data_IF_870363527639
#
_entry.id   IF_870363527639
#
_cell.length_a   1.000
_cell.length_b   1.000
_cell.length_c   1.000
_cell.angle_alpha   90.00
_cell.angle_beta   90.00
_cell.angle_gamma   90.00
#
_symmetry.space_group_name_H-M   'P 1'
#
loop_
_entity.id
_entity.type
_entity.pdbx_description
1 polymer ?
#
# COMPACT_ATOMS: atom_id res chain seq x y z
N UNK A 1 -0.21 11.31 31.64
CA UNK A 1 -1.03 12.55 31.53
C UNK A 1 -1.01 13.13 30.84
N UNK A 2 -2.14 13.94 29.79
CA UNK A 2 -2.47 14.41 28.94
C UNK A 2 -1.78 16.06 29.17
N UNK A 3 -1.07 17.10 28.78
CA UNK A 3 -0.94 18.36 28.80
C UNK A 3 -1.85 19.29 29.36
N UNK A 4 -2.27 20.27 29.97
CA UNK A 4 -3.05 20.60 30.61
C UNK A 4 -4.02 21.49 29.41
N UNK A 5 -3.09 22.06 28.27
CA UNK A 5 -4.24 22.60 27.14
C UNK A 5 -4.78 21.79 26.21
N UNK A 6 -4.15 20.28 25.95
CA UNK A 6 -4.67 19.49 25.73
C UNK A 6 -6.38 18.49 26.17
N UNK A 7 -5.52 18.60 27.58
CA UNK A 7 -6.67 18.11 28.77
C UNK A 7 -8.50 19.23 28.33
N UNK A 8 -7.79 20.58 28.28
CA UNK A 8 -9.03 21.98 28.37
C UNK A 8 -9.62 21.81 27.09
N UNK A 9 -9.12 21.30 25.57
CA UNK A 9 -9.42 21.09 24.60
C UNK A 9 -10.31 20.03 24.77
N UNK A 10 -9.83 18.64 25.41
CA UNK A 10 -10.84 17.45 25.06
C UNK A 10 -12.48 18.11 25.88
N UNK A 11 -12.22 18.46 27.19
CA UNK A 11 -13.38 18.72 28.23
C UNK A 11 -14.44 19.90 27.11
N UNK A 12 -13.52 20.78 26.84
CA UNK A 12 -14.35 21.69 26.03
C UNK A 12 -15.05 21.27 24.09
N UNK A 13 -14.47 19.70 23.91
CA UNK A 13 -15.29 19.23 22.66
C UNK A 13 -15.85 18.44 23.55
N UNK A 14 -16.24 17.30 24.20
CA UNK A 14 -16.88 16.96 25.40
C UNK A 14 -17.67 17.18 25.94
N UNK A 15 -17.99 18.84 26.11
CA UNK A 15 -19.10 19.10 26.54
C UNK A 15 -19.71 19.89 25.97
N UNK A 16 -19.48 20.07 24.17
CA UNK A 16 -20.35 20.41 23.75
C UNK A 16 -21.61 20.19 23.36
N UNK A 17 -22.46 20.84 23.07
CA UNK A 17 -23.88 20.88 22.82
C UNK A 17 -24.16 19.99 21.44
N UNK A 18 -23.21 19.81 20.41
CA UNK A 18 -23.23 19.11 19.53
C UNK A 18 -22.34 17.99 19.63
N UNK A 19 -21.83 17.87 20.38
CA UNK A 19 -21.09 16.63 20.19
C UNK A 19 -20.86 15.14 20.00
N UNK A 20 -22.46 14.82 20.25
CA UNK A 20 -23.21 13.72 19.70
C UNK A 20 -22.93 13.33 18.53
N UNK A 21 -23.12 14.47 17.73
CA UNK A 21 -23.46 14.72 16.26
C UNK A 21 -21.58 14.64 16.05
N UNK A 22 -20.54 15.43 16.11
CA UNK A 22 -19.21 15.49 15.83
C UNK A 22 -18.63 14.12 16.28
N UNK A 23 -19.43 13.18 17.46
CA UNK A 23 -18.84 11.99 17.68
C UNK A 23 -19.48 10.87 16.44
N UNK A 24 -20.99 11.23 16.06
CA UNK A 24 -21.29 10.21 14.72
C UNK A 24 -19.97 10.89 13.97
N UNK A 25 -19.92 11.42 13.75
CA UNK A 25 -19.09 12.21 12.52
C UNK A 25 -18.07 11.16 12.61
N UNK A 26 -16.88 11.44 13.33
CA UNK A 26 -15.97 10.50 13.86
C UNK A 26 -15.90 9.07 13.84
N UNK A 27 -16.36 8.62 14.40
CA UNK A 27 -17.22 7.13 14.37
C UNK A 27 -17.19 6.92 12.29
N UNK A 28 -17.80 7.40 11.99
CA UNK A 28 -18.88 7.58 10.23
C UNK A 28 -17.21 7.44 9.41
N UNK A 29 -16.27 8.43 10.12
CA UNK A 29 -14.73 8.17 9.33
C UNK A 29 -13.81 7.15 9.75
N UNK A 30 -14.15 6.15 10.86
CA UNK A 30 -13.64 5.09 11.39
C UNK A 30 -12.75 5.51 11.92
N UNK A 31 -12.97 6.85 12.88
CA UNK A 31 -11.94 7.16 13.95
C UNK A 31 -10.46 7.89 12.98
N UNK A 32 -10.66 8.24 12.04
CA UNK A 32 -9.48 8.81 10.90
C UNK A 32 -8.94 9.83 11.76
N UNK A 33 -7.43 9.78 11.94
CA UNK A 33 -6.41 10.53 12.89
C UNK A 33 -6.24 11.82 11.90
N UNK A 34 -6.68 12.36 10.56
CA UNK A 34 -6.27 13.34 9.70
C UNK A 34 -7.53 13.73 9.13
N UNK A 35 -8.78 14.15 9.16
CA UNK A 35 -10.18 14.11 8.71
C UNK A 35 -10.18 15.28 7.67
N UNK A 36 -10.46 14.93 6.38
CA UNK A 36 -10.94 15.86 5.65
C UNK A 36 -11.98 17.12 5.74
N UNK A 37 -11.91 18.35 6.24
CA UNK A 37 -12.92 19.29 6.14
C UNK A 37 -13.97 19.65 4.76
N UNK A 38 -14.89 19.67 5.20
CA UNK A 38 -15.81 19.92 3.54
C UNK A 38 -17.00 21.08 3.99
N UNK A 39 -17.14 22.07 3.83
CA UNK A 39 -18.30 22.61 4.01
C UNK A 39 -19.07 23.01 2.81
N UNK A 40 -20.71 23.20 2.87
CA UNK A 40 -21.36 22.97 1.86
C UNK A 40 -22.56 22.52 1.59
N UNK A 41 -23.29 22.35 1.05
CA UNK A 41 -24.86 21.69 1.02
C UNK A 41 -24.68 20.53 -0.22
N UNK A 42 -25.85 19.53 0.16
CA UNK A 42 -26.85 18.67 -1.38
C UNK A 42 -27.82 18.96 -1.05
N UNK A 43 -28.40 18.65 -1.95
CA UNK A 43 -30.15 18.71 -2.61
C UNK A 43 -30.42 18.03 -3.57
N UNK A 44 -31.25 17.32 -3.02
CA UNK A 44 -31.95 15.92 -3.78
C UNK A 44 -33.17 16.61 -4.52
N UNK A 45 -33.25 16.48 -5.79
CA UNK A 45 -34.92 16.44 -6.01
C UNK A 45 -35.30 15.74 -6.68
N UNK A 46 -36.84 15.55 -7.13
CA UNK A 46 -37.31 14.76 -7.95
C UNK A 46 -37.31 15.25 -9.64
N UNK A 47 -36.59 14.72 -10.61
CA UNK A 47 -36.64 15.09 -12.03
C UNK A 47 -37.47 15.52 -12.41
N UNK A 48 -39.03 14.84 -11.97
CA UNK A 48 -40.20 15.43 -12.97
C UNK A 48 -41.42 16.29 -12.20
N UNK A 49 -41.02 16.45 -10.90
CA UNK A 49 -41.88 16.99 -10.06
C UNK A 49 -41.09 18.96 -9.66
N UNK A 50 -39.93 18.34 -9.54
CA UNK A 50 -39.65 19.27 -8.64
C UNK A 50 -39.11 19.34 -7.52
N UNK A 51 -39.91 18.54 -6.59
CA UNK A 51 -40.34 18.98 -5.31
C UNK A 51 -38.55 18.75 -4.98
N UNK A 52 -37.87 18.99 -3.90
CA UNK A 52 -37.18 18.56 -2.81
C UNK A 52 -37.38 17.33 -2.22
N UNK A 53 -37.05 16.40 -2.72
CA UNK A 53 -37.06 15.16 -1.35
C UNK A 53 -35.87 15.10 0.12
N UNK A 54 -34.68 15.52 -0.51
CA UNK A 54 -33.82 16.09 0.73
C UNK A 54 -32.98 17.60 0.12
N UNK A 55 -32.75 17.41 1.59
CA UNK A 55 -31.51 18.31 1.55
C UNK A 55 -30.78 18.67 3.42
N UNK A 56 -29.25 18.67 3.10
CA UNK A 56 -28.00 18.78 3.87
C UNK A 56 -27.52 19.97 3.66
N UNK A 57 -26.77 20.26 4.63
CA UNK A 57 -26.22 21.74 4.59
C UNK A 57 -25.19 21.17 6.02
N UNK A 58 -23.94 21.73 6.21
CA UNK A 58 -22.93 21.83 7.17
C UNK A 58 -23.07 23.09 7.61
N UNK A 59 -24.32 23.93 7.89
CA UNK A 59 -23.81 25.23 8.66
C UNK A 59 -24.80 24.39 10.26
N UNK A 60 -25.16 23.64 10.14
CA UNK A 60 -26.01 23.22 11.77
C UNK A 60 -24.84 21.85 12.32
N UNK A 61 -23.74 21.61 11.45
CA UNK A 61 -22.43 20.67 11.54
C UNK A 61 -21.54 21.10 12.06
N UNK A 62 -21.01 20.43 13.62
CA UNK A 62 -19.79 20.73 14.99
C UNK A 62 -19.13 21.02 13.98
N UNK A 63 -18.92 22.80 14.32
CA UNK A 63 -17.29 23.88 13.45
C UNK A 63 -18.14 23.91 12.02
N UNK A 64 -19.20 24.22 11.80
CA UNK A 64 -20.01 24.50 10.31
C UNK A 64 -19.45 23.28 9.13
N UNK A 65 -19.06 21.91 9.88
CA UNK A 65 -17.93 21.32 8.64
C UNK A 65 -18.36 19.64 8.90
N UNK A 66 -18.26 19.36 7.46
CA UNK A 66 -18.52 17.59 7.02
C UNK A 66 -17.46 17.21 6.99
N UNK A 67 -17.11 16.10 8.09
CA UNK A 67 -15.61 15.69 8.05
C UNK A 67 -15.50 13.94 7.75
N UNK A 68 -14.46 14.03 6.21
CA UNK A 68 -14.52 12.57 5.52
C UNK A 68 -13.11 12.16 5.93
N UNK A 69 -13.10 10.96 6.03
CA UNK A 69 -12.37 10.01 6.28
C UNK A 69 -10.68 10.33 5.15
N UNK A 70 -9.72 10.44 5.28
CA UNK A 70 -8.22 11.05 4.74
C UNK A 70 -8.13 9.73 3.51
N UNK A 71 -8.14 8.81 3.67
CA UNK A 71 -8.31 8.09 2.77
C UNK A 71 -6.38 7.61 2.65
N UNK A 72 -5.37 7.89 3.57
CA UNK A 72 -4.45 7.91 3.80
C UNK A 72 -4.01 6.24 4.22
N UNK A 73 -3.20 5.73 3.06
CA UNK A 73 -2.21 4.28 3.44
C UNK A 73 -1.90 3.70 4.51
N UNK A 74 -0.43 5.28 4.79
CA UNK A 74 0.46 5.16 6.05
C UNK A 74 -0.78 4.83 7.14
N UNK A 75 0.04 3.52 7.93
CA UNK A 75 -0.62 3.58 9.57
C UNK A 75 0.25 4.29 10.58
N UNK A 76 1.16 5.07 10.07
CA UNK A 76 1.74 5.84 11.06
C UNK A 76 1.34 7.55 10.85
N UNK A 77 -0.01 7.53 10.04
CA UNK A 77 -0.52 8.68 9.50
C UNK A 77 -1.70 8.52 10.37
N UNK A 78 -2.84 7.72 9.59
CA UNK A 78 -3.96 7.21 9.89
C UNK A 78 -4.16 5.60 10.19
N UNK A 79 -4.01 5.15 11.39
CA UNK A 79 -4.31 3.96 11.33
C UNK A 79 -5.71 3.38 11.07
N UNK A 80 -6.57 4.24 10.90
CA UNK A 80 -7.93 3.61 10.64
C UNK A 80 -8.08 3.85 9.08
N UNK A 81 -7.68 4.32 8.93
CA UNK A 81 -8.00 4.70 7.19
C UNK A 81 -6.67 3.38 6.35
N UNK A 82 -5.36 3.75 7.16
CA UNK A 82 -4.42 2.65 6.44
C UNK A 82 -4.97 0.87 7.16
N UNK A 83 -5.62 0.65 7.64
CA UNK A 83 -6.73 -0.61 7.86
C UNK A 83 -7.28 -0.60 6.62
N UNK A 84 -8.36 -0.23 6.15
CA UNK A 84 -9.29 0.13 5.59
C UNK A 84 -8.53 -0.50 3.97
N UNK A 85 -7.39 0.73 3.75
CA UNK A 85 -6.63 0.00 2.50
C UNK A 85 -6.03 -1.00 2.19
N UNK A 86 -5.57 -1.76 3.49
CA UNK A 86 -5.00 -3.19 4.05
C UNK A 86 -5.75 -3.96 3.43
N UNK A 87 -6.96 -3.99 4.18
CA UNK A 87 -8.55 -4.69 3.59
C UNK A 87 -8.41 -4.52 2.12
N UNK A 88 -8.40 -3.50 1.09
CA UNK A 88 -8.78 -3.75 0.11
C UNK A 88 -7.55 -4.38 -0.69
N UNK A 89 -6.39 -3.95 -0.28
CA UNK A 89 -5.47 -4.79 -1.02
C UNK A 89 -5.21 -6.25 -0.28
N UNK A 90 -5.67 -6.27 0.30
CA UNK A 90 -6.21 -8.43 0.62
C UNK A 90 -7.28 -8.70 0.08
N UNK A 91 -8.12 -8.06 -0.42
CA UNK A 91 -9.35 -8.79 -1.35
C UNK A 91 -8.60 -8.34 -2.95
N UNK A 92 -8.02 -7.14 -3.31
CA UNK A 92 -7.13 -7.13 -4.70
C UNK A 92 -6.75 -8.76 -4.75
N UNK A 93 -5.36 -8.56 -4.03
CA UNK A 93 -3.88 -9.87 -3.93
C UNK A 93 -5.18 -11.08 -3.84
N UNK A 94 -6.00 -11.37 -2.99
CA UNK A 94 -6.67 -12.93 -2.49
C UNK A 94 -7.38 -13.03 -4.04
N UNK A 95 -8.50 -12.09 -4.69
CA UNK A 95 -9.43 -12.18 -5.69
C UNK A 95 -8.45 -13.00 -6.91
N UNK A 96 -7.25 -12.39 -7.13
CA UNK A 96 -6.52 -12.58 -8.05
C UNK A 96 -6.01 -14.31 -7.39
N UNK A 97 -5.64 -14.76 -6.56
CA UNK A 97 -5.22 -15.89 -6.25
C UNK A 97 -5.88 -16.82 -6.24
N UNK A 98 -7.54 -16.62 -5.69
CA UNK A 98 -8.37 -17.60 -5.05
C UNK A 98 -9.39 -17.68 -5.73
N UNK A 99 -9.74 -16.36 -6.63
CA UNK A 99 -11.42 -16.32 -7.18
C UNK A 99 -11.65 -15.45 -6.12
N UNK A 100 -12.85 -15.13 -6.53
CA UNK A 100 -13.75 -14.12 -6.14
C UNK A 100 -15.18 -13.37 -6.75
N UNK A 101 -16.27 -14.48 -6.66
CA UNK A 101 -17.44 -14.30 -7.55
C UNK A 101 -18.24 -12.99 -7.41
N UNK A 102 -18.20 -12.13 -6.57
CA UNK A 102 -18.22 -10.85 -6.16
C UNK A 102 -17.56 -9.66 -6.53
N UNK A 103 -16.42 -10.09 -7.13
CA UNK A 103 -15.01 -9.66 -8.03
C UNK A 103 -15.39 -10.05 -9.28
N UNK A 104 -16.09 -11.13 -10.05
CA UNK A 104 -16.01 -11.53 -11.19
C UNK A 104 -14.84 -11.89 -11.38
N UNK A 105 -13.90 -12.90 -10.73
CA UNK A 105 -12.72 -13.87 -10.79
C UNK A 105 -12.72 -15.13 -10.17
N UNK A 106 -13.05 -15.67 -11.70
CA UNK A 106 -13.52 -17.21 -11.40
C UNK A 106 -12.63 -18.18 -10.28
N UNK A 107 -13.26 -19.00 -9.63
CA UNK A 107 -12.03 -20.06 -8.61
C UNK A 107 -11.13 -20.49 -9.26
N UNK A 108 -11.31 -21.00 -10.96
CA UNK A 108 -10.16 -21.07 -12.17
C UNK A 108 -8.73 -20.89 -11.77
N UNK A 109 -8.94 -20.06 -10.92
CA UNK A 109 -7.51 -19.01 -11.09
C UNK A 109 -6.44 -19.48 -10.39
N UNK A 110 -7.09 -20.09 -9.06
CA UNK A 110 -6.28 -21.11 -8.64
C UNK A 110 -5.58 -22.46 -9.20
N UNK A 111 -6.04 -22.59 -10.67
CA UNK A 111 -5.15 -23.67 -11.25
C UNK A 111 -4.05 -22.77 -12.22
N UNK A 112 -3.99 -21.50 -12.10
CA UNK A 112 -2.99 -21.10 -13.18
C UNK A 112 -1.45 -20.82 -12.34
N UNK A 113 -0.54 -21.06 -13.48
CA UNK A 113 1.00 -21.31 -12.49
C UNK A 113 1.34 -19.71 -12.30
N UNK A 114 1.72 -19.84 -10.77
CA UNK A 114 1.74 -18.66 -9.85
C UNK A 114 2.92 -19.18 -8.51
N UNK A 115 3.83 -18.00 -8.49
CA UNK A 115 4.98 -17.65 -7.24
C UNK A 115 5.17 -16.44 -7.09
N UNK A 116 5.14 -16.56 -5.70
CA UNK A 116 5.14 -15.82 -4.78
C UNK A 116 7.33 -14.67 -4.82
N UNK A 117 7.21 -14.16 -5.71
CA UNK A 117 8.81 -13.57 -5.62
C UNK A 117 9.16 -13.15 -4.82
N UNK A 118 10.61 -12.39 -4.47
CA UNK A 118 10.96 -11.45 -3.53
C UNK A 118 12.60 -11.20 -4.26
N UNK A 119 12.59 -10.22 -4.77
CA UNK A 119 13.48 -8.95 -5.30
C UNK A 119 14.25 -8.38 -4.43
N UNK A 120 15.50 -8.50 -4.15
CA UNK A 120 16.59 -7.80 -2.91
C UNK A 120 17.29 -6.72 -3.68
N UNK A 121 17.35 -5.62 -2.90
CA UNK A 121 18.45 -4.76 -3.50
C UNK A 121 19.75 -5.19 -3.32
N UNK A 122 20.84 -4.56 -4.64
CA UNK A 122 22.00 -4.87 -4.18
C UNK A 122 23.05 -4.71 -2.55
N UNK A 123 24.01 -4.40 -2.10
CA UNK A 123 24.66 -3.90 -1.52
C UNK A 123 25.55 -2.52 -2.22
N UNK A 124 25.29 -1.63 -0.72
CA UNK A 124 26.05 -0.32 -0.60
C UNK A 124 27.17 -0.20 0.04
N UNK A 125 27.70 -1.23 0.77
CA UNK A 125 28.71 -1.43 2.20
C UNK A 125 27.71 -2.43 2.87
N UNK A 126 28.84 -2.67 3.75
CA UNK A 126 28.57 -3.35 5.15
C UNK A 126 27.25 -2.52 6.13
N UNK A 127 26.81 -3.38 6.37
CA UNK A 127 25.35 -3.24 7.77
C UNK A 127 25.46 -3.68 8.77
N UNK A 128 25.15 -3.06 9.98
CA UNK A 128 24.74 -4.10 11.14
C UNK A 128 23.50 -5.02 10.62
N UNK A 129 23.30 -6.20 11.28
CA UNK A 129 22.77 -7.04 10.53
C UNK A 129 22.53 -8.28 11.90
N UNK A 130 21.77 -9.50 11.46
CA UNK A 130 21.64 -10.51 12.78
C UNK A 130 21.62 -11.79 11.75
N UNK A 131 22.55 -12.14 11.85
CA UNK A 131 23.17 -13.33 11.64
C UNK A 131 22.45 -14.61 12.12
N UNK A 132 21.93 -15.86 11.53
CA UNK A 132 21.22 -16.80 12.37
C UNK A 132 22.19 -17.69 13.43
N UNK A 133 23.47 -17.73 12.81
CA UNK A 133 24.15 -18.25 13.26
C UNK A 133 25.73 -17.05 13.99
N UNK A 134 26.02 -16.76 14.96
CA UNK A 134 27.09 -16.11 15.55
C UNK A 134 26.74 -14.86 16.04
N UNK A 135 27.35 -14.18 15.46
CA UNK A 135 27.33 -12.14 16.05
C UNK A 135 27.32 -11.60 14.94
N UNK A 136 26.99 -10.63 14.72
CA UNK A 136 27.15 -9.29 13.85
C UNK A 136 28.66 -8.78 13.07
N UNK A 137 29.21 -8.56 12.67
CA UNK A 137 30.56 -8.45 12.13
C UNK A 137 30.83 -7.19 12.90
N UNK A 138 29.90 -6.74 13.40
CA UNK A 138 30.56 -5.29 14.55
C UNK A 138 31.05 -6.14 15.86
N UNK A 139 31.01 -7.73 16.52
CA UNK A 139 30.94 -7.99 17.34
C UNK A 139 30.12 -8.50 18.48
N UNK A 140 29.25 -7.90 18.21
CA UNK A 140 27.98 -7.68 19.13
C UNK A 140 26.86 -9.07 18.49
N UNK A 141 25.86 -9.18 19.23
CA UNK A 141 24.84 -10.21 18.86
C UNK A 141 23.24 -8.65 19.31
N UNK A 142 23.10 -8.55 18.02
CA UNK A 142 21.62 -7.68 18.47
C UNK A 142 20.46 -8.58 18.83
N UNK A 143 19.62 -7.70 19.07
CA UNK A 143 18.21 -8.37 19.35
C UNK A 143 17.44 -8.18 18.37
N UNK A 144 16.36 -8.35 17.82
CA UNK A 144 14.90 -8.23 16.70
C UNK A 144 15.27 -6.90 16.32
N UNK A 145 14.76 -5.91 17.76
CA UNK A 145 14.48 -4.43 17.44
C UNK A 145 16.06 -3.66 17.76
N UNK A 146 16.82 -3.83 17.87
CA UNK A 146 18.04 -3.03 17.95
C UNK A 146 18.04 -1.91 16.94
N UNK A 147 18.05 -1.09 17.58
CA UNK A 147 17.92 0.61 16.61
C UNK A 147 19.34 0.47 15.79
N UNK A 148 20.27 -0.20 15.95
CA UNK A 148 21.81 -0.42 14.73
C UNK A 148 21.59 -0.95 13.85
N UNK A 149 20.42 -2.30 13.44
CA UNK A 149 20.24 -3.10 12.78
C UNK A 149 19.81 -2.35 11.30
N UNK A 150 20.42 -2.58 10.41
CA UNK A 150 20.46 -1.83 9.00
C UNK A 150 21.60 -0.77 8.67
N UNK A 151 22.04 0.26 9.65
CA UNK A 151 22.75 1.15 9.66
C UNK A 151 24.21 0.42 9.35
N UNK A 152 24.97 1.67 8.68
CA UNK A 152 26.15 1.27 8.00
C UNK A 152 26.71 0.98 8.80
N UNK A 153 27.95 -0.12 8.74
CA UNK A 153 28.87 -0.47 9.65
C UNK A 153 30.39 0.14 9.65
N UNK A 154 30.58 0.72 8.67
CA UNK A 154 31.26 2.21 8.69
C UNK A 154 30.56 3.26 7.77
N UNK A 155 30.02 4.53 8.41
CA UNK A 155 29.69 5.23 7.74
C UNK A 155 30.14 6.07 6.36
N UNK A 156 31.39 6.00 6.93
CA UNK A 156 32.05 6.55 5.78
C UNK A 156 32.48 5.95 4.32
N UNK A 157 32.68 4.53 4.34
CA UNK A 157 32.44 4.44 3.27
C UNK A 157 31.04 3.14 2.93
N UNK A 158 30.16 3.41 3.29
CA UNK A 158 28.82 3.29 2.82
C UNK A 158 28.57 4.20 1.64
N UNK A 159 28.16 3.61 0.45
CA UNK A 159 27.80 3.94 -0.41
C UNK A 159 26.42 4.73 -0.85
N UNK A 160 25.47 5.61 -0.02
CA UNK A 160 24.39 6.65 0.30
C UNK A 160 24.07 7.07 -0.79
N UNK A 161 24.80 7.59 -1.91
CA UNK A 161 24.74 7.99 -3.27
C UNK A 161 23.92 6.85 -4.12
N UNK A 162 24.67 5.93 -4.18
CA UNK A 162 24.01 4.75 -5.10
C UNK A 162 22.93 3.92 -4.38
N UNK A 163 22.66 3.75 -2.82
CA UNK A 163 21.63 3.27 -2.28
C UNK A 163 20.30 4.12 -3.16
N UNK A 164 20.37 5.56 -2.78
CA UNK A 164 19.66 6.35 -2.89
C UNK A 164 19.12 5.86 -4.20
N UNK A 165 20.41 6.92 -5.50
CA UNK A 165 19.86 5.89 -6.91
C UNK A 165 19.66 4.84 -7.37
N UNK A 166 19.45 3.81 -6.51
CA UNK A 166 19.17 2.28 -6.95
C UNK A 166 17.74 2.65 -6.44
N UNK A 167 17.22 2.76 -5.44
CA UNK A 167 15.48 3.30 -4.86
C UNK A 167 14.73 3.95 -6.17
N UNK A 168 15.49 5.15 -6.76
CA UNK A 168 14.91 6.20 -7.20
C UNK A 168 14.74 5.36 -8.65
N UNK A 169 15.86 4.25 -9.08
CA UNK A 169 15.79 3.51 -10.22
C UNK A 169 14.92 1.75 -9.90
N UNK A 170 14.24 1.81 -8.92
CA UNK A 170 14.13 0.13 -8.54
C UNK A 170 12.34 -0.40 -9.56
N UNK A 171 12.07 1.20 -9.64
CA UNK A 171 10.80 1.24 -10.39
C UNK A 171 11.15 0.67 -12.06
N UNK A 172 12.66 1.01 -12.43
CA UNK A 172 12.92 1.13 -13.87
C UNK A 172 13.54 -0.34 -13.96
N UNK A 173 14.00 -1.23 -13.10
CA UNK A 173 14.22 -2.05 -12.45
C UNK A 173 13.30 -3.43 -13.00
N UNK A 174 12.01 -3.08 -12.33
CA UNK A 174 10.90 -4.23 -12.18
C UNK A 174 10.27 -3.67 -13.89
N UNK A 175 10.12 -2.56 -14.29
CA UNK A 175 9.60 -2.32 -15.92
C UNK A 175 10.54 -3.21 -17.08
N UNK A 176 12.21 -3.31 -16.45
CA UNK A 176 13.50 -3.96 -17.79
C UNK A 176 13.07 -5.61 -17.01
N UNK A 177 13.03 -5.98 -15.85
CA UNK A 177 12.45 -6.85 -15.78
C UNK A 177 11.05 -7.95 -16.54
N UNK A 178 10.01 -7.07 -15.94
CA UNK A 178 9.03 -7.57 -16.70
C UNK A 178 8.99 -7.98 -18.29
N UNK A 179 9.75 -6.48 -18.57
CA UNK A 179 9.67 -6.69 -20.21
C UNK A 179 10.47 -7.94 -20.65
N UNK A 180 11.45 -8.51 -20.03
CA UNK A 180 12.03 -9.35 -19.94
C UNK A 180 11.78 -11.12 -20.09
N UNK A 181 11.14 -11.05 -18.82
CA UNK A 181 10.52 -11.96 -18.47
C UNK A 181 9.50 -12.69 -19.08
N UNK A 182 8.73 -11.52 -20.07
CA UNK A 182 7.52 -12.36 -21.02
C UNK A 182 8.40 -12.60 -22.21
N UNK A 183 9.89 -12.15 -22.54
CA UNK A 183 10.65 -12.72 -23.62
C UNK A 183 11.26 -13.54 -23.22
N UNK A 184 11.54 -14.59 -21.83
CA UNK A 184 12.40 -15.41 -21.09
C UNK A 184 10.84 -16.63 -20.95
N UNK A 185 9.50 -16.05 -21.15
CA UNK A 185 8.37 -17.00 -21.44
C UNK A 185 8.36 -17.36 -22.65
N UNK A 186 8.29 -16.99 -23.76
CA UNK A 186 8.00 -16.91 -24.85
C UNK A 186 9.39 -17.62 -25.20
N UNK A 187 10.49 -17.82 -25.06
CA UNK A 187 11.08 -18.62 -25.36
C UNK A 187 11.50 -19.94 -24.77
N UNK A 188 11.32 -20.01 -23.96
CA UNK A 188 10.68 -21.60 -23.31
C UNK A 188 9.51 -22.19 -23.77
N UNK A 189 8.34 -21.54 -24.49
CA UNK A 189 7.36 -21.88 -25.18
C UNK A 189 7.68 -22.55 -26.53
N UNK A 190 9.04 -21.80 -26.85
CA UNK A 190 9.25 -21.93 -29.00
C UNK A 190 8.25 -20.90 -29.42
N UNK A 191 8.14 -19.55 -28.68
CA UNK A 191 7.28 -18.64 -29.37
C UNK A 191 7.69 -17.33 -29.08
N UNK A 192 7.37 -16.45 -30.49
CA UNK A 192 7.66 -15.29 -30.43
C UNK A 192 7.10 -14.29 -29.93
N UNK A 193 7.34 -13.22 -29.17
CA UNK A 193 6.47 -12.08 -27.75
C UNK A 193 5.36 -11.78 -28.78
N UNK A 194 4.77 -11.97 -30.16
CA UNK A 194 3.45 -11.58 -30.73
C UNK A 194 2.66 -12.87 -30.41
N UNK A 195 2.65 -14.42 -30.38
CA UNK A 195 2.21 -15.33 -30.38
C UNK A 195 2.03 -15.73 -28.87
N UNK A 196 2.83 -15.32 -27.89
CA UNK A 196 2.84 -15.24 -26.48
C UNK A 196 1.57 -14.32 -25.68
N UNK A 197 1.29 -13.46 -26.74
CA UNK A 197 -0.05 -12.36 -26.32
C UNK A 197 -1.24 -13.03 -27.11
N UNK A 198 -0.98 -13.95 -27.93
CA UNK A 198 -2.30 -14.19 -28.28
C UNK A 198 -2.89 -15.47 -27.71
N UNK A 199 -2.04 -16.02 -26.77
CA UNK A 199 -1.96 -17.58 -25.87
C UNK A 199 -2.03 -17.47 -24.34
N UNK A 200 -1.19 -16.21 -23.81
CA UNK A 200 -1.12 -16.54 -22.23
C UNK A 200 -1.06 -14.63 -22.16
N UNK A 201 -1.27 -14.41 -20.80
CA UNK A 201 -0.54 -13.16 -20.41
C UNK A 201 0.12 -13.16 -19.12
N UNK A 202 0.73 -12.56 -18.53
CA UNK A 202 1.63 -12.28 -17.43
C UNK A 202 1.38 -11.39 -16.98
N UNK A 203 0.55 -11.82 -15.43
CA UNK A 203 0.00 -11.22 -14.67
C UNK A 203 0.59 -11.07 -13.36
N UNK A 204 0.69 -9.67 -12.64
CA UNK A 204 1.33 -9.72 -11.54
C UNK A 204 0.40 -9.12 -10.52
N UNK A 205 0.92 -8.71 -8.67
CA UNK A 205 0.76 -7.46 -8.15
C UNK A 205 1.97 -7.77 -7.37
N UNK A 206 2.40 -6.84 -7.17
CA UNK A 206 3.41 -6.27 -6.61
C UNK A 206 3.67 -5.17 -5.09
N UNK A 207 4.59 -5.19 -4.56
CA UNK A 207 4.21 -4.46 -3.37
C UNK A 207 5.89 -3.74 -3.20
N UNK A 208 6.35 -2.97 -3.21
CA UNK A 208 7.55 -2.25 -2.53
C UNK A 208 7.79 -2.78 -1.40
N UNK A 209 8.82 -2.69 -0.39
CA UNK A 209 9.23 -2.47 1.31
C UNK A 209 10.33 -1.86 1.45
N UNK A 210 11.08 -1.77 1.85
CA UNK A 210 11.89 -0.73 2.83
C UNK A 210 12.72 -1.47 3.69
N UNK A 211 13.72 -2.14 3.21
CA UNK A 211 14.74 -3.36 4.23
C UNK A 211 15.29 -1.86 5.45
N UNK A 212 15.50 -2.49 6.50
CA UNK A 212 16.07 -1.92 7.77
C UNK A 212 17.25 -0.67 7.11
N UNK A 213 17.81 -1.24 6.27
CA UNK A 213 19.15 -0.20 5.90
C UNK A 213 18.67 0.90 5.01
N UNK A 214 17.18 0.86 4.72
CA UNK A 214 16.69 1.87 3.60
C UNK A 214 16.66 1.51 2.30
N UNK A 215 17.17 0.17 1.89
CA UNK A 215 17.03 -0.15 0.47
C UNK A 215 15.52 -0.37 0.40
N UNK A 216 14.94 -0.07 -0.97
CA UNK A 216 13.55 -0.94 -1.60
C UNK A 216 13.75 -2.48 -2.15
N UNK A 217 13.27 -3.40 -1.73
CA UNK A 217 12.68 -4.98 -2.13
C UNK A 217 11.68 -4.82 -2.38
N UNK A 218 11.23 -5.84 -3.47
CA UNK A 218 9.73 -6.07 -3.96
C UNK A 218 9.63 -7.47 -3.38
N UNK A 219 8.36 -7.84 -3.10
CA UNK A 219 7.53 -8.75 -2.88
C UNK A 219 6.60 -8.72 -4.08
N UNK A 220 6.14 -10.28 -5.37
CA UNK A 220 5.45 -10.00 -6.51
C UNK A 220 4.48 -11.39 -6.75
N UNK A 221 3.27 -11.32 -6.42
CA UNK A 221 2.37 -12.60 -6.87
C UNK A 221 2.75 -12.65 -8.80
N UNK A 222 3.42 -13.13 -9.20
CA UNK A 222 3.34 -13.02 -10.86
C UNK A 222 2.77 -15.05 -11.27
N UNK A 223 1.65 -14.64 -12.42
CA UNK A 223 0.96 -15.94 -12.95
C UNK A 223 0.91 -15.68 -14.06
N UNK A 224 1.15 -16.75 -14.67
CA UNK A 224 0.54 -17.29 -15.98
C UNK A 224 -0.88 -17.39 -16.51
N UNK A 225 -1.81 -16.20 -17.40
CA UNK A 225 -2.93 -16.45 -17.75
C UNK A 225 -3.31 -16.84 -18.84
N UNK A 226 -4.62 -17.32 -19.59
CA UNK A 226 -4.86 -17.49 -20.79
C UNK A 226 -4.93 -15.89 -21.12
N UNK A 227 -5.36 -15.34 -22.34
CA UNK A 227 -4.94 -14.59 -23.36
C UNK A 227 -6.01 -13.32 -22.92
N UNK A 228 -6.92 -13.45 -21.80
CA UNK A 228 -7.86 -12.74 -21.54
C UNK A 228 -7.82 -12.15 -20.59
N UNK A 229 -6.97 -12.90 -19.68
CA UNK A 229 -6.26 -13.20 -18.01
C UNK A 229 -7.31 -13.99 -17.33
N UNK A 230 -7.67 -13.76 -15.92
CA UNK A 230 -8.01 -14.80 -15.26
C UNK A 230 -9.00 -15.53 -14.88
N UNK A 231 -10.02 -14.64 -16.53
CA UNK A 231 -10.96 -15.77 -16.99
C UNK A 231 -10.85 -16.96 -17.87
N UNK A 232 -10.03 -17.15 -18.55
CA UNK A 232 -9.26 -17.96 -19.31
C UNK A 232 -7.90 -19.22 -18.70
N UNK A 233 -8.06 -19.89 -18.70
CA UNK A 233 -7.33 -21.05 -18.89
C UNK A 233 -5.91 -20.75 -19.36
N UNK A 234 -4.68 -21.08 -18.64
CA UNK A 234 -3.46 -20.93 -19.92
C UNK A 234 -3.12 -22.31 -20.09
N UNK A 235 -2.33 -21.62 -21.78
CA UNK A 235 -1.26 -22.83 -22.40
C UNK A 235 -1.41 -23.79 -21.58
N UNK A 236 -1.13 -25.46 -21.97
CA UNK A 236 -1.02 -26.26 -21.15
C UNK A 236 1.31 -26.82 -20.99
N UNK A 237 1.07 -25.92 -22.03
CA UNK A 237 3.04 -25.44 -21.52
C UNK A 237 3.05 -24.89 -20.43
N UNK A 238 2.38 -23.53 -19.87
CA UNK A 238 2.20 -22.74 -18.88
C UNK A 238 2.74 -23.78 -17.27
N UNK A 239 3.66 -23.64 -17.38
CA UNK A 239 3.66 -24.51 -16.07
C UNK A 239 4.51 -23.64 -14.63
N UNK A 240 4.45 -23.87 -13.11
CA UNK A 240 5.39 -23.19 -12.56
C UNK A 240 6.78 -23.11 -12.54
N UNK A 241 7.24 -24.38 -12.92
CA UNK A 241 8.54 -24.37 -13.35
C UNK A 241 9.31 -23.35 -14.61
N UNK A 242 8.36 -23.87 -15.85
CA UNK A 242 8.61 -22.81 -17.05
C UNK A 242 8.55 -21.01 -16.30
N UNK A 243 7.69 -20.72 -15.41
CA UNK A 243 7.45 -19.32 -14.79
C UNK A 243 8.64 -18.98 -14.05
N UNK A 244 9.35 -20.47 -13.11
CA UNK A 244 10.21 -19.97 -12.30
C UNK A 244 11.31 -19.66 -12.83
N UNK A 245 11.91 -20.63 -14.05
CA UNK A 245 13.06 -20.44 -14.82
C UNK A 245 13.38 -19.30 -15.56
N UNK A 246 11.86 -18.91 -16.00
CA UNK A 246 12.15 -17.51 -16.89
C UNK A 246 12.18 -16.05 -15.70
N UNK A 247 11.48 -16.27 -14.60
CA UNK A 247 11.74 -15.48 -13.56
C UNK A 247 12.98 -15.10 -13.30
N UNK A 248 14.03 -16.48 -12.70
CA UNK A 248 15.50 -16.44 -12.53
C UNK A 248 16.49 -16.24 -13.61
N UNK A 249 15.93 -16.48 -14.93
CA UNK A 249 16.80 -15.55 -15.76
C UNK A 249 16.80 -14.35 -16.33
N UNK A 250 14.98 -13.72 -16.00
CA UNK A 250 15.04 -12.52 -16.36
C UNK A 250 15.56 -11.35 -15.27
N UNK A 251 15.73 -12.08 -14.29
CA UNK A 251 16.38 -11.17 -12.90
C UNK A 251 17.86 -10.82 -13.33
N UNK A 252 18.22 -12.18 -13.57
CA UNK A 252 19.86 -11.67 -14.38
C UNK A 252 20.31 -11.27 -15.45
N UNK A 253 19.16 -11.57 -15.98
CA UNK A 253 19.54 -10.62 -17.26
C UNK A 253 20.30 -9.45 -17.49
N UNK A 254 21.64 -9.09 -18.47
CA UNK A 254 21.98 -7.54 -18.80
C UNK A 254 20.93 -6.80 -18.58
N UNK A 255 19.91 -7.05 -19.59
CA UNK A 255 18.59 -6.07 -20.21
C UNK A 255 17.76 -5.57 -19.06
N UNK A 256 17.70 -6.48 -17.51
CA UNK A 256 17.25 -6.01 -16.42
C UNK A 256 18.08 -4.84 -16.06
N UNK A 257 19.02 -4.36 -16.49
CA UNK A 257 19.80 -3.39 -15.49
C UNK A 257 19.68 -1.92 -15.90
N UNK A 258 19.87 -1.03 -14.83
CA UNK A 258 19.91 0.22 -15.25
C UNK A 258 21.06 0.73 -14.98
N UNK A 259 21.82 1.71 -16.12
CA UNK A 259 23.09 2.58 -16.27
C UNK A 259 22.59 4.11 -15.74
N UNK A 260 23.88 4.78 -15.01
CA UNK A 260 23.18 6.06 -14.72
C UNK A 260 25.04 6.45 -14.87
N UNK A 261 24.73 7.20 -15.73
CA UNK A 261 25.72 7.52 -16.24
C UNK A 261 26.81 8.70 -15.12
N UNK A 262 27.98 8.80 -15.12
CA UNK A 262 29.08 9.58 -14.99
C UNK A 262 28.29 11.48 -14.68
N UNK A 263 28.18 11.79 -13.58
CA UNK A 263 27.92 13.77 -13.93
C UNK A 263 28.86 14.60 -12.09
N UNK A 264 29.73 15.02 -12.90
CA UNK A 264 30.14 15.72 -11.77
C UNK A 264 31.36 15.26 -10.91
N UNK A 265 30.95 14.82 -9.87
CA UNK A 265 31.93 14.37 -8.84
C UNK A 265 31.18 12.56 -8.81
N UNK A 266 30.10 12.17 -9.09
CA UNK A 266 29.53 11.22 -9.19
C UNK A 266 29.82 10.13 -10.03
N UNK A 267 30.06 8.83 -9.91
CA UNK A 267 30.55 8.39 -10.64
C UNK A 267 29.66 7.40 -11.65
N UNK A 268 30.04 6.56 -12.63
CA UNK A 268 28.87 5.83 -13.72
C UNK A 268 28.98 4.49 -12.87
N UNK A 269 27.25 4.54 -12.69
CA UNK A 269 26.65 3.26 -11.75
C UNK A 269 26.03 2.20 -13.13
N UNK A 270 25.77 1.18 -12.17
CA UNK A 270 24.66 0.25 -13.10
C UNK A 270 23.78 -0.68 -11.93
N UNK A 271 22.54 -0.12 -11.94
CA UNK A 271 22.08 -1.04 -11.06
C UNK A 271 21.52 -2.42 -11.37
N UNK A 272 21.33 -3.23 -10.79
CA UNK A 272 20.91 -4.76 -11.05
C UNK A 272 20.08 -5.06 -9.90
N UNK A 273 19.34 -5.99 -9.59
CA UNK A 273 18.85 -6.65 -8.33
C UNK A 273 19.69 -7.29 -7.56
N UNK A 274 19.39 -7.57 -6.27
CA UNK A 274 20.90 -8.03 -5.45
C UNK A 274 20.80 -9.73 -6.10
N UNK A 275 21.66 -10.03 -5.65
CA UNK A 275 22.09 -11.93 -5.46
C UNK A 275 21.09 -12.50 -5.14
N UNK A 276 19.72 -12.07 -4.09
CA UNK A 276 19.09 -13.24 -3.25
C UNK A 276 17.77 -12.56 -3.66
N UNK A 277 16.92 -13.56 -4.45
CA UNK A 277 16.20 -13.59 -5.38
C UNK A 277 15.85 -15.27 -4.73
N UNK A 278 14.15 -15.07 -4.31
CA UNK A 278 13.55 -16.15 -3.85
C UNK A 278 12.44 -16.15 -4.80
N UNK A 279 12.51 -17.58 -5.16
CA UNK A 279 11.30 -17.54 -5.87
C UNK A 279 10.32 -18.77 -5.08
N UNK A 280 9.10 -18.46 -5.03
CA UNK A 280 8.50 -19.61 -4.35
C UNK A 280 7.38 -19.89 -4.72
N UNK A 281 6.27 -21.53 -5.60
CA UNK A 281 5.01 -21.15 -5.74
C UNK A 281 4.35 -21.46 -4.93
N UNK A 282 3.35 -20.53 -4.99
CA UNK A 282 1.55 -20.90 -4.61
C UNK A 282 1.18 -21.64 -4.76
N UNK A 283 0.91 -22.04 -4.28
CA UNK A 283 -0.27 -23.82 -4.49
C UNK A 283 -1.67 -23.35 -3.77
N UNK A 284 -2.73 -24.12 -4.32
CA UNK A 284 -4.26 -24.08 -4.12
C UNK A 284 -3.45 -25.03 -2.74
N UNK A 285 -5.03 -24.96 -1.05
CA UNK A 285 -5.13 -25.62 0.01
C UNK A 285 -4.84 -27.09 -0.31
N UNK A 286 -4.76 -27.73 0.70
CA UNK A 286 -4.46 -28.83 1.02
C UNK A 286 -3.25 -30.16 1.01
N UNK A 287 -1.87 -29.32 0.26
CA UNK A 287 -0.87 -30.28 0.63
C UNK A 287 0.17 -30.20 1.80
N UNK A 288 0.14 -29.51 2.23
CA UNK A 288 0.89 -29.49 3.72
C UNK A 288 1.86 -28.41 3.20
N UNK A 289 2.01 -27.58 2.43
CA UNK A 289 2.91 -26.26 2.19
C UNK A 289 2.77 -25.32 2.96
N UNK A 290 3.85 -24.27 3.21
CA UNK A 290 4.54 -23.47 4.05
C UNK A 290 3.51 -21.90 3.70
N UNK A 291 2.92 -22.05 2.01
CA UNK A 291 2.72 -20.90 1.57
C UNK A 291 0.85 -21.55 0.97
N UNK A 292 0.35 -20.85 1.27
CA UNK A 292 -1.30 -20.72 1.34
C UNK A 292 -1.43 -19.23 0.70
N UNK A 293 -2.60 -19.43 -0.15
CA UNK A 293 -3.20 -18.05 -1.04
C UNK A 293 -4.19 -17.13 0.19
N UNK A 294 -3.87 -17.46 1.10
CA UNK A 294 -4.37 -16.37 2.24
C UNK A 294 -3.01 -15.62 2.90
N UNK A 295 -2.23 -16.60 3.30
CA UNK A 295 -0.53 -16.31 3.99
C UNK A 295 -0.19 -15.24 3.07
N UNK A 296 -0.32 -15.32 1.36
CA UNK A 296 0.45 -14.05 0.76
C UNK A 296 -0.52 -13.23 0.35
N UNK A 297 -1.31 -12.81 0.42
CA UNK A 297 -2.71 -11.51 0.28
C UNK A 297 -2.27 -11.47 1.78
N UNK A 298 -2.37 -11.86 3.09
CA UNK A 298 -2.00 -11.37 4.15
C UNK A 298 -0.34 -10.56 3.76
N UNK A 299 0.21 -11.04 3.94
CA UNK A 299 1.19 -11.00 3.87
C UNK A 299 1.58 -9.28 2.95
N UNK A 300 1.09 -9.47 1.61
CA UNK A 300 0.93 -8.49 0.94
C UNK A 300 0.48 -7.49 1.49
N UNK A 301 -0.85 -7.30 1.95
CA UNK A 301 -1.52 -6.63 2.42
C UNK A 301 -1.06 -5.54 3.65
N UNK A 302 -0.17 -6.77 4.79
CA UNK A 302 0.42 -5.78 5.70
C UNK A 302 1.80 -5.12 5.14
N UNK A 303 2.30 -5.15 3.86
CA UNK A 303 2.81 -4.32 3.66
C UNK A 303 2.50 -2.78 2.86
N UNK A 304 1.59 -3.17 2.44
CA UNK A 304 0.87 -1.89 1.21
C UNK A 304 0.89 -0.83 2.34
N UNK A 305 0.44 -1.03 3.83
CA UNK A 305 0.35 0.14 4.51
C UNK A 305 1.61 0.39 5.16
N UNK A 306 3.02 -0.21 5.05
CA UNK A 306 4.03 0.24 5.73
C UNK A 306 4.76 1.35 4.46
N UNK A 307 5.43 2.39 4.98
CA UNK A 307 6.06 3.11 3.94
C UNK A 307 7.43 2.84 4.90
N UNK A 308 8.63 4.26 3.90
CA UNK A 308 10.24 4.05 4.32
C UNK A 308 10.17 4.77 6.20
N UNK A 309 9.33 5.08 6.32
CA UNK A 309 9.40 5.25 8.60
C UNK A 309 9.53 4.02 9.17
N UNK A 310 9.50 2.89 8.78
CA UNK A 310 9.85 1.97 9.51
C UNK A 310 11.56 2.18 9.64
N UNK A 311 11.79 2.66 8.76
CA UNK A 311 13.62 2.96 8.52
C UNK A 311 14.16 3.95 9.49
N UNK A 312 13.14 4.93 10.44
CA UNK A 312 13.50 5.93 10.83
C UNK A 312 13.25 7.50 10.15
N UNK A 313 12.41 7.49 9.21
CA UNK A 313 12.51 8.72 8.08
C UNK A 313 11.65 8.89 8.22
N UNK A 314 10.89 9.89 7.85
CA UNK A 314 10.01 11.26 7.60
C UNK A 314 8.53 10.73 7.00
N UNK A 315 7.78 10.41 7.15
CA UNK A 315 6.20 10.13 6.45
C UNK A 315 6.03 11.29 5.98
N UNK A 316 6.27 12.62 5.48
CA UNK A 316 6.15 13.62 3.97
C UNK A 316 7.19 13.94 4.15
N UNK A 317 6.66 14.83 3.06
CA UNK A 317 7.99 15.49 2.30
C UNK A 317 8.59 16.60 2.86
N UNK A 318 10.22 17.03 3.10
CA UNK A 318 11.33 17.83 3.94
C UNK A 318 11.34 18.87 3.32
N UNK A 319 11.16 19.78 3.67
CA UNK A 319 10.92 21.15 3.33
C UNK A 319 12.57 21.92 3.34
N UNK A 320 12.77 21.31 4.21
CA UNK A 320 14.50 21.75 5.10
C UNK A 320 15.28 20.86 5.74
N UNK A 321 16.86 21.06 5.14
CA UNK A 321 17.29 19.83 6.44
C UNK A 321 17.16 19.79 7.83
N UNK A 322 17.13 21.19 8.65
CA UNK A 322 16.83 20.96 10.03
C UNK A 322 15.44 20.65 10.71
N UNK A 323 15.06 20.53 9.98
CA UNK A 323 13.48 19.37 10.40
C UNK A 323 13.94 17.93 10.87
N UNK A 324 14.52 17.44 10.49
CA UNK A 324 15.60 16.38 10.45
C UNK A 324 16.55 15.94 12.13
N UNK A 325 16.77 17.29 13.13
CA UNK A 325 17.13 17.49 13.94
C UNK A 325 15.63 17.78 15.06
N UNK A 326 14.82 18.09 14.44
CA UNK A 326 13.32 18.30 15.39
C UNK A 326 12.86 16.84 15.90
N UNK A 327 12.98 16.17 14.54
CA UNK A 327 12.50 14.69 14.05
C UNK A 327 13.19 13.52 15.30
N UNK A 328 14.77 13.85 15.15
CA UNK A 328 15.44 12.93 15.89
C UNK A 328 15.60 12.13 14.91
N UNK A 329 15.80 11.98 13.53
CA UNK A 329 16.20 11.00 12.40
C UNK A 329 17.50 10.60 12.68
N UNK A 330 17.33 9.23 12.80
CA UNK A 330 18.97 8.50 12.77
C UNK A 330 19.54 8.44 11.97
N UNK A 331 21.22 8.45 12.32
CA UNK A 331 22.29 9.27 11.11
C UNK A 331 22.45 8.54 9.72
N UNK A 332 21.74 7.43 10.07
CA UNK A 332 22.35 6.36 8.90
C UNK A 332 20.86 6.74 7.96
N UNK A 333 19.88 7.14 8.19
CA UNK A 333 18.71 7.65 7.36
C UNK A 333 18.84 8.88 7.36
N UNK A 334 19.45 10.00 7.71
CA UNK A 334 19.79 11.19 7.48
C UNK A 334 20.74 11.67 6.64
N UNK A 335 22.16 10.79 6.12
CA UNK A 335 22.91 10.49 5.37
C UNK A 335 22.34 9.65 3.76
N UNK A 336 20.93 9.21 4.29
CA UNK A 336 20.46 8.79 2.69
C UNK A 336 19.71 10.09 2.40
N UNK A 337 19.35 10.76 3.21
CA UNK A 337 17.83 12.20 2.69
C UNK A 337 19.40 12.98 2.29
N UNK A 338 19.86 13.14 2.78
CA UNK A 338 21.54 14.27 2.40
C UNK A 338 21.72 14.12 1.03
N UNK A 339 22.23 12.25 0.96
CA UNK A 339 22.71 12.13 -0.82
C UNK A 339 21.63 12.49 -1.48
N UNK A 340 20.19 12.29 -1.11
CA UNK A 340 19.35 13.08 -2.31
C UNK A 340 19.20 14.08 -2.14
N UNK A 341 19.27 15.05 -1.36
CA UNK A 341 19.80 16.54 -1.83
C UNK A 341 20.79 16.76 -1.94
N UNK A 342 21.77 15.71 -2.32
CA UNK A 342 23.35 16.32 -2.86
C UNK A 342 22.62 16.20 -4.69
N UNK A 343 22.17 14.89 -4.76
CA UNK A 343 22.18 14.27 -6.24
C UNK A 343 21.10 15.05 -6.68
N UNK A 344 20.06 15.35 -6.05
CA UNK A 344 19.06 16.30 -6.88
C UNK A 344 19.26 17.19 -7.91
N UNK A 345 19.60 18.15 -7.93
CA UNK A 345 20.46 19.28 -8.91
C UNK A 345 21.40 18.41 -10.01
N UNK A 346 22.16 17.19 -9.61
CA UNK A 346 22.60 16.59 -10.03
C UNK A 346 22.04 15.80 -11.56
N UNK A 347 20.67 15.31 -10.98
CA UNK A 347 19.45 14.33 -11.40
C UNK A 347 18.49 15.31 -11.55
N UNK A 348 18.21 16.77 -12.45
CA UNK A 348 16.81 16.88 -12.19
C UNK A 348 15.67 16.50 -12.33
N UNK A 349 15.56 15.49 -13.35
CA UNK A 349 14.55 14.79 -13.83
C UNK A 349 14.19 13.68 -12.95
N UNK A 350 14.91 13.50 -11.87
CA UNK A 350 14.70 12.46 -10.78
C UNK A 350 13.84 12.96 -9.81
N UNK A 351 14.02 13.88 -9.54
CA UNK A 351 13.14 14.89 -8.30
C UNK A 351 13.34 14.31 -6.69
N UNK A 352 15.13 14.07 -6.66
CA UNK A 352 15.84 12.89 -5.21
C UNK A 352 15.28 13.66 -4.48
N UNK A 353 15.57 15.31 -4.11
CA UNK A 353 14.90 16.19 -3.02
C UNK A 353 13.66 16.09 -2.78
N UNK A 354 12.15 15.95 -3.82
CA UNK A 354 10.98 15.86 -3.95
C UNK A 354 11.12 14.27 -2.83
N UNK A 355 11.38 13.28 -3.16
CA UNK A 355 11.42 11.82 -2.91
C UNK A 355 12.14 11.60 -1.66
N UNK A 356 12.78 12.45 -0.87
CA UNK A 356 13.82 12.34 -0.44
C UNK A 356 13.14 11.77 1.15
N UNK A 357 12.23 12.03 1.39
CA UNK A 357 11.23 10.92 2.70
C UNK A 357 10.65 9.77 2.27
N UNK A 358 11.22 9.37 1.17
CA UNK A 358 11.06 7.89 0.93
C UNK A 358 12.69 7.46 0.72
N UNK A 359 13.74 7.81 0.90
CA UNK A 359 14.68 7.32 0.61
C UNK A 359 15.08 7.70 -0.89
N UNK A 360 14.86 8.08 -1.99
CA UNK A 360 14.68 8.48 -2.96
C UNK A 360 13.78 7.61 -3.86
N UNK A 361 13.10 6.88 -3.51
CA UNK A 361 12.02 5.87 -4.21
C UNK A 361 10.67 6.47 -4.25
N UNK A 362 10.62 6.74 -5.78
CA UNK A 362 9.53 7.85 -7.07
C UNK A 362 8.45 6.68 -6.95
N UNK A 363 8.83 5.49 -7.22
CA UNK A 363 7.19 4.43 -7.59
C UNK A 363 6.24 4.16 -6.38
N UNK A 364 5.13 3.35 -7.29
CA UNK A 364 4.15 3.03 -6.49
C UNK A 364 4.35 1.93 -5.71
N UNK A 365 4.03 2.19 -4.42
CA UNK A 365 4.54 1.04 -2.84
C UNK A 365 3.24 -0.15 -3.48
N UNK A 366 2.19 -0.62 -4.32
CA UNK A 366 1.30 -1.19 -4.76
C UNK A 366 1.09 -0.94 -6.31
N UNK A 367 1.48 -1.74 -6.77
CA UNK A 367 0.48 -1.95 -8.24
C UNK A 367 0.57 -3.21 -8.87
N UNK A 368 -0.60 -3.35 -9.61
CA UNK A 368 -0.64 -4.63 -10.62
C UNK A 368 -0.84 -4.34 -12.07
N UNK A 369 -0.39 -5.41 -12.64
CA UNK A 369 -1.00 -6.20 -14.25
C UNK A 369 -2.32 -5.47 -14.12
N UNK A 370 -3.13 -4.92 -15.46
CA UNK A 370 -4.45 -4.46 -15.43
C UNK A 370 -5.77 -5.39 -15.51
N UNK A 371 -5.19 -7.14 -15.70
CA UNK A 371 -6.12 -8.01 -15.56
C UNK A 371 -5.88 -8.71 -14.64
N UNK A 372 -5.13 -8.17 -13.64
CA UNK A 372 -4.44 -9.40 -12.26
C UNK A 372 -6.33 -9.45 -11.40
N UNK A 373 -6.79 -8.88 -11.24
CA UNK A 373 -8.07 -9.43 -10.40
C UNK A 373 -8.65 -7.89 -10.32
N UNK A 374 -9.88 -7.30 -9.47
CA UNK A 374 -10.45 -5.99 -9.32
C UNK A 374 -9.48 -4.80 -9.35
N UNK A 375 -9.94 -3.47 -8.65
CA UNK A 375 -9.51 -2.57 -8.47
C UNK A 375 -9.30 -1.58 -6.92
N UNK A 376 -8.52 -1.10 -6.70
CA UNK A 376 -8.86 0.07 -5.28
C UNK A 376 -9.90 0.77 -5.65
N UNK A 377 -9.99 1.18 -7.12
CA UNK A 377 -11.27 2.07 -7.43
C UNK A 377 -12.62 1.30 -7.07
N UNK A 378 -13.02 0.29 -8.07
CA UNK A 378 -14.33 -0.35 -7.96
C UNK A 378 -14.33 -0.97 -6.36
N UNK A 379 -13.48 -1.24 -5.47
CA UNK A 379 -13.80 -1.67 -4.54
C UNK A 379 -14.21 -0.28 -3.25
N UNK A 380 -13.50 0.53 -3.52
CA UNK A 380 -14.10 2.11 -2.86
C UNK A 380 -15.24 2.63 -3.77
N UNK A 381 -15.68 2.22 -4.60
CA UNK A 381 -17.49 2.00 -5.63
C UNK A 381 -18.13 1.48 -4.77
N UNK A 382 -17.98 0.20 -4.45
CA UNK A 382 -19.03 -0.75 -4.19
C UNK A 382 -18.90 -0.25 -2.27
N UNK A 383 -18.27 0.10 -1.70
CA UNK A 383 -18.34 0.68 -0.33
C UNK A 383 -19.06 2.16 -0.65
N UNK A 384 -18.81 2.82 -1.42
CA UNK A 384 -19.77 4.23 -1.81
C UNK A 384 -21.86 4.04 -1.97
N UNK A 385 -21.79 3.06 -2.97
CA UNK A 385 -22.72 2.39 -3.51
C UNK A 385 -23.52 1.69 -2.01
N UNK A 386 -22.71 1.02 -1.36
CA UNK A 386 -23.44 0.50 -0.22
C UNK A 386 -24.17 1.60 1.36
N UNK A 387 -23.05 2.31 0.77
CA UNK A 387 -23.55 3.60 1.85
C UNK A 387 -24.58 4.54 1.50
N UNK A 388 -24.55 5.01 -0.12
CA UNK A 388 -25.82 5.65 -0.55
C UNK A 388 -26.79 5.00 -0.45
N UNK A 389 -26.87 3.19 -0.96
CA UNK A 389 -28.28 2.59 -0.29
C UNK A 389 -28.83 2.53 1.19
N UNK A 390 -27.68 2.17 1.86
CA UNK A 390 -28.26 2.79 2.83
C UNK A 390 -28.80 4.16 3.36
N UNK A 391 -28.59 5.27 3.11
CA UNK A 391 -29.06 7.32 3.13
C UNK A 391 -30.47 6.48 2.22
N UNK A 392 -30.13 6.20 1.51
CA UNK A 392 -31.10 6.01 0.33
C UNK A 392 -33.06 5.21 1.44
N UNK A 393 -32.33 4.44 1.91
CA UNK A 393 -33.50 3.58 2.65
C UNK A 393 -33.80 4.79 4.12
N UNK A 394 -32.66 5.06 4.46
CA UNK A 394 -33.58 5.81 5.91
C UNK A 394 -34.02 7.44 5.14
N UNK A 395 -33.75 7.58 4.27
CA UNK A 395 -34.50 9.06 3.58
C UNK A 395 -35.78 8.71 2.92
N UNK A 396 -35.75 7.44 3.18
CA UNK A 396 -37.12 6.53 2.41
C UNK A 396 -37.08 7.18 1.16
N UNK A 397 -36.21 6.72 0.38
CA UNK A 397 -35.54 7.59 -1.20
C UNK A 397 -35.82 5.84 -1.95
N UNK A 398 -35.60 4.41 -1.35
CA UNK A 398 -35.91 3.42 -1.78
C UNK A 398 -36.42 3.07 -2.68
N UNK A 399 -37.70 3.49 -2.81
CA UNK A 399 -38.78 3.45 -3.71
C UNK A 399 -38.91 4.16 -4.82
N UNK A 400 -37.85 5.17 -5.28
CA UNK A 400 -37.45 5.47 -6.37
C UNK A 400 -37.00 4.82 -7.61
N UNK A 401 -38.05 5.38 -8.69
CA UNK A 401 -37.26 4.78 -10.26
C UNK A 401 -35.63 5.33 -10.24
N UNK A 402 -35.02 4.46 -10.13
CA UNK A 402 -33.65 5.19 -11.34
C UNK A 402 -33.87 5.67 -12.61
N UNK A 403 -32.89 7.05 -11.99
CA UNK A 403 -32.69 8.22 -12.69
C UNK A 403 -33.64 9.37 -12.54
N UNK A 404 -34.93 9.17 -11.05
CA UNK A 404 -35.77 10.39 -11.33
C UNK A 404 -35.26 11.20 -9.97
N UNK A 405 -34.38 10.95 -9.41
CA UNK A 405 -33.31 11.64 -8.64
C UNK A 405 -32.12 12.72 -9.28
N UNK A 406 -32.35 14.09 -9.07
CA UNK A 406 -31.44 15.32 -9.39
C UNK A 406 -30.45 15.23 -8.21
N UNK A 407 -29.48 14.78 -8.21
CA UNK A 407 -28.37 15.41 -6.98
C UNK A 407 -27.85 16.76 -7.59
N UNK A 408 -28.10 17.76 -6.52
CA UNK A 408 -27.33 19.23 -6.85
C UNK A 408 -26.14 19.28 -5.53
N UNK A 409 -25.67 19.70 -5.53
CA UNK A 409 -23.95 19.41 -4.47
C UNK A 409 -23.09 20.87 -4.67
N UNK A 410 -22.99 21.75 -3.58
CA UNK A 410 -21.79 22.67 -3.63
C UNK A 410 -20.84 22.06 -2.31
N UNK A 411 -19.51 21.68 -2.88
CA UNK A 411 -18.59 21.33 -1.57
C UNK A 411 -17.46 22.28 -1.88
N UNK A 412 -17.16 22.44 -0.86
CA UNK A 412 -15.49 23.20 -0.64
C UNK A 412 -15.06 22.86 0.30
N UNK A 413 -13.31 22.59 0.63
CA UNK A 413 -12.51 22.43 1.02
C UNK A 413 -12.54 23.37 2.35
N UNK A 414 -12.24 23.04 3.56
CA UNK A 414 -12.50 23.80 4.43
C UNK A 414 -10.97 23.33 5.51
N UNK A 415 -10.02 22.69 5.30
CA UNK A 415 -9.01 22.07 6.07
C UNK A 415 -8.85 20.68 6.12
N UNK A 416 -8.39 20.46 7.03
CA UNK A 416 -8.35 18.79 7.49
C UNK A 416 -7.84 18.81 9.11
N UNK A 417 -8.11 18.04 10.09
CA UNK A 417 -6.87 17.09 11.06
C UNK A 417 -8.37 17.26 12.18
N UNK A 418 -7.69 17.53 13.30
CA UNK A 418 -8.59 17.38 14.94
C UNK A 418 -7.06 18.35 15.47
N UNK A 419 -7.87 19.16 16.35
CA UNK A 419 -7.30 19.92 17.77
C UNK A 419 -6.67 18.91 18.53
N UNK A 420 -6.09 19.21 19.17
CA UNK A 420 -5.28 18.39 19.96
C UNK A 420 -6.23 17.28 20.68
N UNK A 421 -7.50 18.22 21.57
CA UNK A 421 -8.20 17.25 22.47
C UNK A 421 -9.36 16.47 21.66
N UNK A 422 -9.88 17.18 20.50
CA UNK A 422 -10.28 15.99 18.90
C UNK A 422 -9.65 14.67 19.14
N UNK A 423 -8.13 15.03 18.73
CA UNK A 423 -7.31 14.24 18.25
C UNK A 423 -7.31 12.96 19.26
N UNK A 424 -7.31 13.37 20.87
CA UNK A 424 -7.89 12.04 21.89
C UNK A 424 -8.82 11.45 21.91
N UNK A 425 -9.94 12.09 21.55
CA UNK A 425 -11.43 11.47 21.34
C UNK A 425 -11.32 10.31 20.00
N UNK A 426 -11.13 11.31 18.89
CA UNK A 426 -10.78 10.39 17.86
C UNK A 426 -9.90 9.05 17.98
N UNK A 427 -8.85 9.07 18.29
CA UNK A 427 -8.04 7.99 19.03
C UNK A 427 -8.68 6.69 19.95
N UNK A 428 -9.57 7.09 20.76
CA UNK A 428 -10.38 6.56 21.40
C UNK A 428 -11.46 5.88 20.55
N UNK A 429 -11.88 6.66 19.68
CA UNK A 429 -12.96 5.82 19.03
C UNK A 429 -12.50 5.34 18.09
N UNK A 430 -11.37 5.60 17.35
CA UNK A 430 -10.66 4.46 16.20
C UNK A 430 -10.06 3.12 17.37
N UNK A 431 -10.08 2.98 18.20
CA UNK A 431 -9.47 1.90 18.70
C UNK A 431 -10.44 1.04 19.42
N UNK A 432 -11.42 1.60 19.98
CA UNK A 432 -13.40 0.93 20.09
C UNK A 432 -13.63 0.25 18.83
N UNK A 433 -13.45 1.18 17.83
CA UNK A 433 -13.57 0.14 16.92
C UNK A 433 -13.11 -0.99 16.26
N UNK A 434 -12.17 -0.71 16.47
CA UNK A 434 -11.01 -1.55 16.20
C UNK A 434 -11.07 -2.85 17.29
N UNK A 435 -11.37 -2.31 18.09
CA UNK A 435 -11.27 -3.35 19.53
C UNK A 435 -12.58 -4.90 19.24
N UNK A 436 -14.26 -3.73 18.93
CA UNK A 436 -15.10 -4.15 18.57
C UNK A 436 -14.89 -5.19 17.39
N UNK A 437 -14.13 -4.98 16.29
CA UNK A 437 -14.15 -5.96 15.26
C UNK A 437 -12.78 -6.94 15.40
N UNK A 438 -12.14 -7.09 16.52
CA UNK A 438 -11.32 -8.21 16.79
C UNK A 438 -12.36 -8.60 17.84
N UNK A 439 -13.07 -8.25 18.95
CA UNK A 439 -14.03 -9.21 19.45
C UNK A 439 -14.90 -9.68 18.38
N UNK A 440 -15.56 -9.42 17.43
CA UNK A 440 -16.70 -9.86 16.44
C UNK A 440 -15.91 -10.86 15.87
N UNK A 441 -15.11 -10.37 15.68
CA UNK A 441 -13.99 -11.85 14.49
C UNK A 441 -13.60 -13.42 15.82
N UNK A 442 -13.61 -12.71 17.06
CA UNK A 442 -13.10 -13.87 17.97
C UNK A 442 -14.31 -14.71 18.23
N UNK A 443 -15.23 -13.85 19.00
CA UNK A 443 -17.04 -14.29 18.69
C UNK A 443 -16.92 -15.42 17.73
N UNK A 444 -17.47 -15.02 16.19
CA UNK A 444 -17.44 -16.06 15.05
C UNK A 444 -16.57 -16.45 14.57
N UNK A 445 -15.32 -17.13 15.29
CA UNK A 445 -14.42 -18.08 15.06
C UNK A 445 -14.33 -18.99 16.47
N UNK A 446 -15.43 -18.57 17.73
CA UNK A 446 -16.13 -19.36 18.82
C UNK A 446 -17.46 -19.90 18.07
N UNK A 447 -18.05 -19.73 17.19
CA UNK A 447 -19.20 -19.86 16.94
C UNK A 447 -19.04 -21.61 16.10
N UNK A 448 -19.71 -22.60 17.04
CA UNK A 448 -19.60 -23.67 16.06
C UNK A 448 -19.69 -23.89 14.84
N UNK A 449 -19.15 -24.27 13.80
CA UNK A 449 -19.43 -24.45 11.95
C UNK A 449 -20.85 -25.89 12.14
N UNK A 450 -21.56 -24.52 11.33
CA UNK A 450 -23.38 -24.93 11.59
C UNK A 450 -22.73 -26.23 10.65
N UNK A 451 -23.04 -27.45 11.91
CA UNK A 451 -22.88 -29.04 11.03
C UNK A 451 -23.60 -29.85 11.90
N UNK A 452 -24.93 -29.48 12.83
CA UNK A 452 -26.14 -30.33 13.28
C UNK A 452 -27.02 -29.51 13.98
N UNK A 453 -28.23 -28.95 13.04
CA UNK A 453 -29.45 -28.83 13.63
C UNK A 453 -29.72 -29.17 12.53
#
# INVERSE_FOLDING_TARGET
MLDRATLGDLLRVASASDYHRWHEQIRRTGGCSDPIHLTGWVLHKDKTTGETLHHYSTEGEPGGRLRLACGNRRASRCPSCAWTYAGDTYHLIRAGLAGDDRRDIPATVRDHPRVFATFTAPSFGRVHNRPARGVCRCGTRHTADAPTLGTALDPETYDYAGAALFNNHAGQLWQRFTNRLRREIAARAGLSQRELKECARLSYGKVAEFQKRGAVHFHAVIRIDGPEGPDTPPPTWATVDVLSDAIRAAATHSYTSVSVPAVADQPARTFRWGRQLDVRPVKAFGDGSDITEQAVASYVAKYATKAAENTGTLDRRIGELSELDRHGVPEHTRRLIEACKLLDPLYPDRRLWAWAHMLGFRGHFSSKSRRYSTTLGALRQARADYRAAQEQAVLGLGDQEPDTVLVLADWQYAGHGHTPGESVLAATIARDLQLNRETAREALAALPEDGEW
#
